data_IF_126480618672
#
_entry.id   IF_126480618672
#
_cell.length_a   1.000
_cell.length_b   1.000
_cell.length_c   1.000
_cell.angle_alpha   90.00
_cell.angle_beta   90.00
_cell.angle_gamma   90.00
#
_symmetry.space_group_name_H-M   'P 1'
#
loop_
_entity.id
_entity.type
_entity.pdbx_description
1 polymer ?
#
# COMPACT_ATOMS: atom_id res chain seq x y z
N UNK A 1 -3.77 5.38 -0.04
CA UNK A 1 -3.25 4.12 0.38
C UNK A 1 -1.77 4.12 0.60
N UNK A 2 -0.88 3.24 0.96
CA UNK A 2 0.37 2.22 0.29
C UNK A 2 0.51 1.39 1.06
N UNK A 3 1.04 0.23 0.30
CA UNK A 3 1.21 -0.76 0.62
C UNK A 3 2.55 -1.41 0.48
N UNK A 4 2.93 -2.34 1.44
CA UNK A 4 4.40 -3.05 2.02
C UNK A 4 4.29 -4.34 2.18
N UNK A 5 5.42 -5.14 1.11
CA UNK A 5 5.84 -6.20 0.80
C UNK A 5 7.07 -6.14 1.38
N UNK A 6 6.96 -7.25 3.01
CA UNK A 6 8.27 -6.74 3.59
C UNK A 6 8.65 -8.28 3.93
N UNK A 7 8.30 -8.83 2.70
CA UNK A 7 9.17 -10.79 2.76
C UNK A 7 8.99 -10.81 1.10
N UNK A 8 9.16 -9.55 0.37
CA UNK A 8 8.81 -9.56 -0.81
C UNK A 8 8.05 -10.35 -2.00
N UNK A 9 7.37 -11.33 -1.30
CA UNK A 9 6.85 -12.66 -1.94
C UNK A 9 5.45 -12.26 -2.79
N UNK A 10 4.82 -10.84 -2.70
CA UNK A 10 4.23 -10.49 -3.67
C UNK A 10 2.54 -11.26 -3.69
N UNK A 11 2.61 -11.97 -2.44
CA UNK A 11 1.40 -12.94 -1.77
C UNK A 11 1.00 -12.53 -0.50
N UNK A 12 1.95 -11.96 0.31
CA UNK A 12 1.37 -10.95 1.88
C UNK A 12 2.05 -9.40 1.65
N UNK A 13 0.88 -8.72 2.28
CA UNK A 13 1.83 -7.30 2.90
C UNK A 13 1.07 -6.39 3.59
N UNK A 14 1.26 -5.64 4.07
CA UNK A 14 0.59 -4.76 5.13
C UNK A 14 -0.14 -3.45 3.85
N UNK A 15 -1.56 -2.96 4.36
CA UNK A 15 -1.89 -1.85 3.43
C UNK A 15 -2.08 -0.81 4.82
N UNK A 16 -2.02 0.46 4.51
CA UNK A 16 -2.13 1.50 5.41
C UNK A 16 -2.84 2.54 4.70
N UNK A 17 -3.74 3.46 4.94
CA UNK A 17 -4.59 4.51 4.56
C UNK A 17 -4.55 5.67 5.63
N UNK A 18 -4.62 6.75 4.88
CA UNK A 18 -4.60 8.03 5.41
C UNK A 18 -5.66 9.31 4.69
N UNK A 19 -6.19 10.06 5.16
CA UNK A 19 -7.34 11.15 4.34
C UNK A 19 -6.81 12.33 4.98
N UNK A 20 -6.81 13.43 4.12
CA UNK A 20 -6.50 14.56 4.35
C UNK A 20 -7.27 15.51 6.03
N UNK A 21 -8.02 14.65 6.08
CA UNK A 21 -8.98 14.63 7.79
C UNK A 21 -8.13 14.49 8.86
N UNK A 22 -6.54 13.32 8.39
CA UNK A 22 -6.48 12.32 9.84
C UNK A 22 -6.82 11.18 9.94
N UNK A 23 -8.01 10.55 9.19
CA UNK A 23 -8.74 9.36 9.22
C UNK A 23 -7.81 8.39 9.24
N UNK A 24 -7.14 7.45 9.83
CA UNK A 24 -6.56 6.14 10.01
C UNK A 24 -6.91 5.40 10.00
N UNK A 25 -6.41 3.91 8.74
CA UNK A 25 -6.92 2.85 8.63
C UNK A 25 -6.09 2.02 7.91
N UNK A 26 -6.17 0.38 8.09
CA UNK A 26 -4.96 -0.54 8.00
C UNK A 26 -5.71 -2.04 7.70
N UNK A 27 -4.85 -3.22 7.54
CA UNK A 27 -5.41 -4.35 7.18
C UNK A 27 -4.08 -4.80 6.96
N UNK A 28 -3.84 -6.55 6.91
CA UNK A 28 -3.13 -7.25 6.23
C UNK A 28 -3.77 -7.56 4.63
N UNK A 29 -3.13 -7.25 3.53
CA UNK A 29 -3.40 -7.68 2.31
C UNK A 29 -3.05 -9.89 1.73
N UNK A 30 -3.95 -10.45 1.25
CA UNK A 30 -3.70 -11.87 1.19
C UNK A 30 -3.67 -11.34 -0.71
N UNK A 31 -2.85 -11.98 -1.53
CA UNK A 31 -3.47 -12.49 -2.89
C UNK A 31 -4.13 -13.35 -2.91
N UNK A 32 -5.45 -13.31 -3.44
CA UNK A 32 -6.31 -14.43 -3.44
C UNK A 32 -5.79 -15.04 -4.60
N UNK A 33 -5.73 -16.69 -4.94
CA UNK A 33 -5.18 -17.31 -5.97
C UNK A 33 -6.22 -17.53 -7.21
N UNK A 34 -7.27 -16.66 -7.37
CA UNK A 34 -7.74 -16.94 -8.52
C UNK A 34 -7.15 -15.78 -9.72
N UNK A 35 -7.37 -16.15 -10.83
CA UNK A 35 -6.37 -15.88 -12.03
C UNK A 35 -7.24 -14.56 -12.40
N UNK A 36 -7.08 -13.28 -12.22
CA UNK A 36 -7.78 -12.04 -11.89
C UNK A 36 -6.72 -10.73 -12.07
N UNK A 37 -5.68 -10.59 -12.37
CA UNK A 37 -4.64 -9.16 -13.08
C UNK A 37 -4.09 -8.52 -11.82
N UNK A 38 -4.28 -9.16 -10.57
CA UNK A 38 -3.01 -8.43 -9.90
C UNK A 38 -2.59 -9.00 -8.08
N UNK A 39 -1.63 -8.75 -7.85
CA UNK A 39 -0.83 -9.77 -7.16
C UNK A 39 -1.31 -8.88 -5.48
N UNK A 40 -2.08 -7.62 -5.95
CA UNK A 40 -2.74 -7.27 -4.67
C UNK A 40 -3.74 -5.95 -5.28
N UNK A 41 -5.02 -6.32 -5.40
CA UNK A 41 -6.40 -5.59 -6.16
C UNK A 41 -6.29 -3.98 -5.84
N UNK A 42 -6.22 -2.75 -6.67
CA UNK A 42 -6.07 -1.60 -6.33
C UNK A 42 -7.79 -1.39 -6.36
N UNK A 43 -8.83 -1.62 -6.79
CA UNK A 43 -9.84 -1.50 -7.11
C UNK A 43 -10.58 -2.23 -5.57
N UNK A 44 -11.85 -1.47 -5.09
CA UNK A 44 -12.77 -1.65 -4.05
C UNK A 44 -13.14 -2.87 -3.79
N UNK A 45 -13.30 -4.13 -4.56
CA UNK A 45 -13.54 -5.49 -4.71
C UNK A 45 -12.55 -6.46 -5.22
N UNK A 46 -12.57 -8.22 -4.83
CA UNK A 46 -12.16 -8.83 -5.69
C UNK A 46 -10.32 -9.62 -4.59
N UNK A 47 -9.95 -8.63 -3.99
CA UNK A 47 -8.71 -8.97 -3.06
C UNK A 47 -8.91 -9.29 -1.85
N UNK A 48 -8.39 -10.56 -0.80
CA UNK A 48 -8.47 -11.28 0.25
C UNK A 48 -7.85 -9.49 1.45
N UNK A 49 -8.53 -8.98 1.61
CA UNK A 49 -8.31 -7.68 2.58
C UNK A 49 -8.55 -8.15 3.80
N UNK A 50 -7.99 -8.36 4.68
CA UNK A 50 -8.43 -8.58 6.22
C UNK A 50 -8.17 -7.20 7.43
N UNK A 51 -9.34 -6.65 7.32
CA UNK A 51 -9.01 -5.17 7.63
C UNK A 51 -9.70 -5.26 9.64
N UNK A 52 -9.38 -6.87 9.80
CA UNK A 52 -9.09 -6.93 11.16
C UNK A 52 -7.81 -6.94 11.83
N UNK A 53 -6.89 -7.04 10.73
CA UNK A 53 -5.57 -6.47 11.60
C UNK A 53 -5.16 -4.71 11.74
N UNK A 54 -4.82 -4.77 13.35
CA UNK A 54 -5.18 -3.19 14.08
C UNK A 54 -3.37 -2.81 13.91
N UNK A 55 -3.01 -2.30 13.48
CA UNK A 55 -1.03 -1.74 13.61
C UNK A 55 -0.86 -0.89 14.74
N UNK A 56 0.03 -0.74 15.06
CA UNK A 56 0.65 0.45 16.02
C UNK A 56 1.45 1.32 14.88
N UNK A 57 0.82 2.10 14.58
CA UNK A 57 1.54 3.05 13.92
C UNK A 57 0.87 4.45 14.09
N UNK A 58 1.52 5.73 13.75
CA UNK A 58 1.10 6.82 14.22
C UNK A 58 1.50 6.82 12.83
N UNK A 59 0.13 8.68 12.89
CA UNK A 59 0.18 9.70 11.17
C UNK A 59 -0.21 11.14 11.89
N UNK A 60 0.08 11.92 11.29
CA UNK A 60 -0.29 13.13 11.18
C UNK A 60 -0.41 13.90 10.15
N UNK A 61 -1.59 15.00 9.90
CA UNK A 61 -1.85 15.50 8.77
C UNK A 61 -1.87 16.87 8.85
N UNK A 62 -0.90 17.79 8.06
CA UNK A 62 -1.44 19.25 7.98
C UNK A 62 -1.75 19.67 6.75
N UNK A 63 -2.93 20.59 7.07
CA UNK A 63 -3.46 21.11 5.23
C UNK A 63 -2.51 22.52 5.27
N UNK A 64 -2.27 23.10 3.98
CA UNK A 64 -1.65 23.99 3.46
C UNK A 64 -2.66 24.55 2.18
N UNK A 65 -2.00 25.77 2.20
CA UNK A 65 -2.50 26.55 0.88
C UNK A 65 -2.47 26.05 -0.18
N UNK A 66 -1.80 25.29 -0.85
CA UNK A 66 -1.26 24.29 -1.83
C UNK A 66 -2.19 22.75 -1.87
N UNK A 67 -2.41 22.57 -0.56
CA UNK A 67 -3.27 21.12 -0.76
C UNK A 67 -3.23 20.61 0.81
N UNK A 68 -2.41 19.65 1.23
CA UNK A 68 -2.22 18.62 2.27
C UNK A 68 -1.22 18.01 2.29
N UNK A 69 -0.61 17.52 3.69
CA UNK A 69 0.85 16.61 3.63
C UNK A 69 0.29 15.63 4.90
N UNK A 70 0.95 14.48 4.69
CA UNK A 70 1.18 13.64 5.92
C UNK A 70 2.49 12.76 6.43
N UNK A 71 2.47 13.04 7.74
CA UNK A 71 3.72 12.45 8.15
C UNK A 71 3.36 10.80 8.94
N UNK A 72 4.30 9.64 8.68
CA UNK A 72 4.03 8.27 9.14
C UNK A 72 5.03 7.64 9.64
N UNK A 73 4.63 7.38 11.30
CA UNK A 73 5.63 6.11 11.96
C UNK A 73 5.16 5.40 11.66
N UNK A 74 5.84 4.28 11.37
CA UNK A 74 5.64 2.85 11.45
C UNK A 74 7.21 2.21 12.54
N UNK A 75 6.92 1.86 13.35
CA UNK A 75 7.80 0.90 14.37
C UNK A 75 7.72 -0.28 13.87
N UNK A 76 9.33 -0.97 13.61
CA UNK A 76 9.73 -2.06 12.94
C UNK A 76 8.88 -2.96 13.65
N UNK A 77 8.77 -2.82 15.07
CA UNK A 77 7.46 -3.92 15.98
C UNK A 77 6.38 -4.15 15.09
N UNK A 78 5.86 -3.88 15.08
CA UNK A 78 4.42 -3.44 14.36
C UNK A 78 4.60 -4.65 12.64
N UNK A 79 5.61 -4.47 12.35
CA UNK A 79 5.61 -5.49 11.06
C UNK A 79 6.31 -6.42 11.54
N UNK A 80 5.61 -8.29 10.72
CA UNK A 80 6.71 -9.20 10.85
C UNK A 80 7.38 -8.53 9.24
N UNK A 81 8.47 -8.97 9.14
CA UNK A 81 9.71 -8.98 7.83
C UNK A 81 10.63 -10.25 8.10
N UNK A 82 11.22 -10.57 6.96
CA UNK A 82 12.02 -11.35 7.46
C UNK A 82 13.83 -10.67 7.61
N UNK A 83 14.13 -11.01 8.83
CA UNK A 83 15.64 -10.44 8.96
C UNK A 83 16.72 -10.56 8.11
N UNK A 84 16.77 -11.71 7.06
CA UNK A 84 17.70 -12.14 6.18
C UNK A 84 17.12 -11.22 5.19
N UNK A 85 16.14 -10.55 4.82
CA UNK A 85 15.96 -9.39 3.86
C UNK A 85 16.15 -8.16 3.95
N UNK A 86 16.76 -7.61 3.07
CA UNK A 86 17.66 -6.00 3.02
C UNK A 86 16.85 -5.60 2.33
N UNK A 87 15.69 -5.79 1.84
CA UNK A 87 14.86 -5.35 0.50
C UNK A 87 13.33 -5.30 0.74
N UNK A 88 12.52 -4.43 0.87
CA UNK A 88 10.94 -4.33 1.02
C UNK A 88 10.43 -3.71 -0.10
N UNK A 89 9.52 -4.40 -0.79
CA UNK A 89 8.43 -3.87 -1.25
C UNK A 89 7.41 -2.31 -1.06
N UNK A 90 7.31 -1.45 -1.58
CA UNK A 90 6.79 -0.44 -1.46
C UNK A 90 5.87 0.30 -2.82
N UNK A 91 4.57 0.19 -2.42
CA UNK A 91 4.17 1.26 -3.37
C UNK A 91 3.12 2.17 -3.18
N UNK A 92 2.73 3.14 -3.62
CA UNK A 92 1.50 4.52 -2.86
C UNK A 92 0.31 4.75 -4.41
N UNK A 93 -0.86 5.22 -3.80
CA UNK A 93 -1.75 5.11 -4.50
C UNK A 93 -3.24 6.05 -4.05
N UNK A 94 -3.19 7.17 -4.57
CA UNK A 94 -3.99 8.53 -4.44
C UNK A 94 -4.66 8.31 -4.65
N UNK A 95 -6.12 8.36 -4.16
CA UNK A 95 -7.78 8.14 -4.61
C UNK A 95 -8.24 9.68 -4.55
N UNK A 96 -7.97 10.75 -5.90
CA UNK A 96 -8.61 11.96 -6.17
C UNK A 96 -10.60 11.74 -6.48
N UNK A 97 -11.08 11.69 -5.41
CA UNK A 97 -12.16 10.92 -5.38
C UNK A 97 -13.12 12.58 -6.36
N UNK A 98 -13.05 13.83 -5.71
CA UNK A 98 -13.85 14.82 -6.95
C UNK A 98 -13.47 14.94 -8.20
N UNK A 99 -12.65 14.13 -8.51
CA UNK A 99 -12.41 13.88 -10.16
C UNK A 99 -12.31 12.39 -10.82
N UNK A 100 -12.82 11.47 -9.98
CA UNK A 100 -12.58 10.28 -9.74
C UNK A 100 -11.26 9.66 -10.64
N UNK A 101 -10.10 10.42 -10.14
CA UNK A 101 -8.66 10.30 -10.52
C UNK A 101 -7.92 9.41 -9.80
N UNK A 102 -7.23 8.64 -10.36
CA UNK A 102 -6.33 7.51 -9.01
C UNK A 102 -4.93 7.95 -9.98
N UNK A 103 -4.25 8.35 -8.74
CA UNK A 103 -2.39 8.04 -9.20
C UNK A 103 -1.59 7.25 -8.16
N UNK A 104 -0.59 6.17 -8.88
CA UNK A 104 0.01 5.38 -8.51
C UNK A 104 1.79 5.89 -9.04
N UNK A 105 2.13 5.42 -7.71
CA UNK A 105 4.14 5.73 -7.76
C UNK A 105 4.41 5.00 -8.72
N UNK A 106 4.65 3.38 -8.96
CA UNK A 106 4.47 2.45 -9.63
C UNK A 106 3.46 2.21 -10.52
N UNK A 107 3.19 2.71 -11.77
CA UNK A 107 2.15 2.13 -12.41
C UNK A 107 1.77 0.36 -12.30
N UNK A 108 0.50 0.17 -12.81
CA UNK A 108 0.43 -0.85 -12.80
C UNK A 108 -0.16 -1.48 -14.13
N UNK A 109 0.36 -2.33 -14.55
CA UNK A 109 0.14 -3.25 -16.01
C UNK A 109 -0.66 -3.94 -15.86
N UNK A 110 -2.05 -4.03 -17.03
CA UNK A 110 -3.90 -4.40 -16.63
C UNK A 110 -3.68 -5.77 -16.49
N UNK A 111 -2.42 -6.58 -16.52
CA UNK A 111 -2.29 -7.73 -16.46
C UNK A 111 -1.51 -8.42 -15.12
N UNK A 112 -0.99 -7.53 -14.23
CA UNK A 112 0.06 -8.02 -13.76
C UNK A 112 -0.13 -7.15 -12.39
N UNK A 113 -1.73 -6.50 -11.82
CA UNK A 113 -1.64 -5.79 -11.08
C UNK A 113 -1.36 -4.04 -10.71
N UNK A 114 -0.97 -4.29 -9.47
CA UNK A 114 0.93 -2.62 -7.70
C UNK A 114 2.29 -3.07 -7.74
N UNK A 115 3.57 -3.65 -8.20
CA UNK A 115 4.60 -4.35 -7.82
C UNK A 115 5.57 -4.88 -9.16
N UNK A 116 5.37 -3.71 -9.73
CA UNK A 116 6.47 -4.32 -11.49
C UNK A 116 7.69 -4.38 -10.02
N UNK A 117 8.86 -5.47 -10.85
CA UNK A 117 10.40 -5.77 -10.49
C UNK A 117 10.82 -5.18 -11.79
N UNK A 118 11.63 -4.02 -11.29
CA UNK A 118 12.60 -3.85 -12.47
C UNK A 118 13.93 -3.22 -11.68
N UNK A 119 14.90 -3.54 -11.38
CA UNK A 119 16.39 -2.80 -10.94
C UNK A 119 16.65 -2.42 -12.02
N UNK A 120 17.03 -0.85 -11.42
CA UNK A 120 18.18 -0.53 -12.46
C UNK A 120 19.50 -0.86 -12.84
N UNK A 121 19.73 -1.30 -14.45
CA UNK A 121 20.70 -1.48 -14.89
C UNK A 121 20.95 -1.83 -16.09
N UNK A 122 20.66 -1.07 -16.92
CA UNK A 122 21.40 -0.84 -18.61
C UNK A 122 20.56 0.66 -18.79
#
# INVERSE_FOLDING_TARGET
MWILDTFLDGRTGYFFEINAAGLMGDGILRSSGGGGGGRFGGGSGGGGTNKAWDGIWEARTAMRPDGWSAEIRIPFRTLNFDPDNDTWGINFQRTIRRRNEEILWRGWRRTEGCADRSTPGA
#
